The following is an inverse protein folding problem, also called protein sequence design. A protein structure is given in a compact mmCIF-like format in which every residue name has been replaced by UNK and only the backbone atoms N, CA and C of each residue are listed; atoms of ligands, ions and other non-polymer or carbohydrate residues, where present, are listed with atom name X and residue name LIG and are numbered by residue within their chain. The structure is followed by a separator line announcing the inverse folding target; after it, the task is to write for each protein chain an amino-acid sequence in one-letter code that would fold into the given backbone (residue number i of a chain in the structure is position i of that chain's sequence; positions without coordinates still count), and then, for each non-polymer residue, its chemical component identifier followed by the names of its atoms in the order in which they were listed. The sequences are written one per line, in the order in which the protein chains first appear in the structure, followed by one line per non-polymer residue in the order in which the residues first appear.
data_IF_595872994572
#
_entry.id   IF_595872994572
#
_cell.length_a   1.000
_cell.length_b   1.000
_cell.length_c   1.000
_cell.angle_alpha   90.00
_cell.angle_beta   90.00
_cell.angle_gamma   90.00
#
_symmetry.space_group_name_H-M   'P 1'
#
loop_
_entity.id
_entity.type
_entity.pdbx_description
1 polymer ?
#
# COMPACT_ATOMS: atom_id res chain seq x y z
N UNK A 1 4.13 16.84 -18.60
CA UNK A 1 4.46 16.19 -17.33
C UNK A 1 4.52 14.35 -17.43
N UNK A 2 5.63 13.46 -17.79
CA UNK A 2 5.54 12.40 -17.79
C UNK A 2 5.64 11.27 -16.54
N UNK A 3 4.52 10.95 -16.55
CA UNK A 3 4.27 9.77 -15.48
C UNK A 3 5.51 9.76 -14.95
N UNK A 4 5.57 8.83 -13.90
CA UNK A 4 7.26 8.60 -13.07
C UNK A 4 8.00 7.17 -13.36
N UNK A 5 6.27 6.48 -14.40
CA UNK A 5 6.36 5.34 -14.31
C UNK A 5 7.11 5.02 -15.82
N UNK A 6 6.66 6.07 -17.03
CA UNK A 6 7.15 6.31 -18.12
C UNK A 6 8.76 5.46 -18.07
N UNK A 7 9.48 6.15 -17.46
CA UNK A 7 11.18 6.41 -17.96
C UNK A 7 11.41 5.55 -16.99
N UNK A 8 10.92 4.54 -15.83
CA UNK A 8 10.93 2.94 -15.36
C UNK A 8 10.98 1.86 -16.32
N UNK A 9 10.12 2.33 -17.06
CA UNK A 9 9.45 1.14 -17.87
C UNK A 9 10.75 0.72 -19.26
N UNK A 10 10.76 2.42 -19.48
CA UNK A 10 12.12 2.60 -21.03
C UNK A 10 13.00 1.99 -20.42
N UNK A 11 13.81 2.35 -19.03
CA UNK A 11 14.86 2.31 -18.48
C UNK A 11 15.29 0.44 -18.60
N UNK A 12 14.19 -0.38 -17.58
CA UNK A 12 13.74 -1.52 -17.88
C UNK A 12 14.17 -2.08 -19.27
N UNK A 13 13.21 -1.64 -20.47
CA UNK A 13 13.71 -2.48 -21.09
C UNK A 13 14.96 -2.01 -21.95
N UNK A 14 15.40 -0.61 -21.43
CA UNK A 14 16.95 -0.80 -22.74
C UNK A 14 18.02 -1.31 -21.56
N UNK A 15 17.84 -1.81 -20.04
CA UNK A 15 18.68 -2.65 -19.19
C UNK A 15 18.56 -4.07 -20.23
N UNK A 16 17.21 -4.52 -20.15
CA UNK A 16 17.26 -5.61 -20.60
C UNK A 16 17.77 -6.17 -22.31
N UNK A 17 17.23 -5.04 -23.02
CA UNK A 17 17.91 -5.27 -24.39
C UNK A 17 19.69 -4.92 -24.55
N UNK A 18 20.31 -4.26 -23.61
CA UNK A 18 21.59 -4.08 -23.78
C UNK A 18 22.11 -5.30 -23.30
N UNK A 19 21.64 -6.40 -21.98
CA UNK A 19 21.89 -7.24 -21.53
C UNK A 19 21.76 -8.71 -22.92
N UNK A 20 20.35 -8.74 -23.39
CA UNK A 20 20.55 -9.41 -24.71
C UNK A 20 21.58 -9.24 -25.88
N UNK A 21 21.46 -8.38 -26.06
CA UNK A 21 22.73 -8.15 -27.25
C UNK A 21 24.27 -7.92 -26.69
N UNK A 22 24.20 -8.06 -25.89
CA UNK A 22 25.68 -8.13 -25.13
C UNK A 22 26.22 -10.17 -25.27
N UNK A 23 24.95 -10.62 -24.52
CA UNK A 23 25.13 -12.39 -24.31
C UNK A 23 24.72 -12.89 -25.97
N UNK A 24 23.93 -12.22 -26.32
CA UNK A 24 23.62 -12.99 -28.04
C UNK A 24 24.56 -14.05 -28.28
N UNK A 25 25.90 -14.03 -28.46
CA UNK A 25 26.78 -14.53 -29.03
C UNK A 25 27.31 -15.42 -27.75
N UNK A 26 26.85 -16.08 -26.96
CA UNK A 26 27.10 -17.02 -26.16
C UNK A 26 25.64 -17.82 -25.48
N UNK A 27 25.36 -19.07 -26.19
CA UNK A 27 24.20 -19.82 -26.09
C UNK A 27 23.80 -20.27 -24.42
N UNK A 28 24.66 -20.55 -24.40
CA UNK A 28 24.81 -21.10 -22.35
C UNK A 28 24.29 -20.20 -21.43
N UNK A 29 24.89 -18.61 -22.24
CA UNK A 29 23.97 -17.63 -20.68
C UNK A 29 22.70 -17.42 -21.84
N UNK A 30 22.97 -17.23 -22.84
CA UNK A 30 21.56 -17.01 -23.64
C UNK A 30 20.83 -17.40 -22.58
N UNK A 31 20.46 -18.74 -22.42
CA UNK A 31 19.65 -19.50 -21.83
C UNK A 31 19.45 -19.14 -20.32
N UNK A 32 20.00 -18.41 -19.36
CA UNK A 32 19.75 -18.31 -18.13
C UNK A 32 19.20 -17.24 -17.96
N UNK A 33 19.68 -16.17 -19.61
CA UNK A 33 19.20 -14.58 -19.72
C UNK A 33 17.34 -14.75 -19.66
N UNK A 34 17.03 -15.43 -20.45
CA UNK A 34 15.91 -15.80 -20.69
C UNK A 34 15.16 -16.45 -19.43
N UNK A 35 15.76 -17.66 -18.84
CA UNK A 35 14.93 -17.90 -17.71
C UNK A 35 14.96 -16.49 -16.75
N UNK A 36 15.86 -16.13 -16.21
CA UNK A 36 15.58 -14.71 -15.41
C UNK A 36 15.02 -13.41 -15.92
N UNK A 37 14.92 -13.44 -17.21
CA UNK A 37 13.93 -12.89 -17.90
C UNK A 37 12.43 -12.90 -17.55
N UNK A 38 12.21 -14.47 -17.71
CA UNK A 38 10.94 -14.86 -17.75
C UNK A 38 10.26 -15.08 -16.42
N UNK A 39 11.22 -15.04 -15.32
CA UNK A 39 11.18 -14.91 -13.90
C UNK A 39 10.83 -13.78 -13.33
N UNK A 40 11.25 -12.62 -13.72
CA UNK A 40 11.34 -10.77 -14.00
C UNK A 40 9.74 -10.83 -14.09
N UNK A 41 9.60 -11.59 -15.20
CA UNK A 41 8.03 -11.32 -16.07
C UNK A 41 6.97 -11.63 -14.94
N UNK A 42 7.30 -12.90 -14.73
CA UNK A 42 6.26 -13.55 -13.68
C UNK A 42 6.15 -13.18 -12.70
N UNK A 43 7.09 -12.53 -11.98
CA UNK A 43 6.68 -12.14 -10.40
C UNK A 43 6.23 -10.81 -10.97
N UNK A 44 6.61 -9.92 -11.86
CA UNK A 44 5.83 -8.83 -12.14
C UNK A 44 4.41 -9.36 -12.51
N UNK A 45 4.26 -9.85 -13.77
CA UNK A 45 3.03 -10.11 -13.66
C UNK A 45 1.76 -10.89 -12.10
N UNK A 46 2.17 -11.76 -11.23
CA UNK A 46 1.89 -11.87 -10.28
C UNK A 46 1.53 -10.67 -9.50
N UNK A 47 2.28 -10.13 -9.20
CA UNK A 47 2.41 -8.77 -8.55
C UNK A 47 0.96 -7.81 -9.08
N UNK A 48 1.36 -7.57 -10.13
CA UNK A 48 0.28 -6.66 -11.14
C UNK A 48 -0.96 -7.08 -11.17
N UNK A 49 -1.83 -8.26 -11.53
CA UNK A 49 -2.76 -9.18 -10.91
C UNK A 49 -3.36 -9.02 -9.78
N UNK A 50 -2.65 -9.22 -8.79
CA UNK A 50 -2.50 -8.88 -7.36
C UNK A 50 -3.21 -7.76 -7.29
N UNK A 51 -2.57 -6.70 -7.43
CA UNK A 51 -2.56 -5.03 -7.19
C UNK A 51 -4.28 -4.76 -7.86
N UNK A 52 -4.54 -5.68 -8.98
CA UNK A 52 -5.58 -5.19 -9.66
C UNK A 52 -6.42 -5.95 -8.95
N UNK A 53 -6.70 -6.63 -8.60
CA UNK A 53 -7.69 -7.33 -7.75
C UNK A 53 -8.01 -6.48 -6.47
N UNK A 54 -6.81 -6.27 -5.86
CA UNK A 54 -6.71 -5.28 -4.60
C UNK A 54 -7.95 -4.01 -4.61
N UNK A 55 -7.14 -3.36 -5.58
CA UNK A 55 -7.71 -2.17 -6.01
C UNK A 55 -9.30 -2.07 -6.57
N UNK A 56 -9.35 -2.95 -7.05
CA UNK A 56 -10.77 -3.27 -7.59
C UNK A 56 -11.73 -3.60 -6.24
N UNK A 57 -11.51 -4.43 -5.49
CA UNK A 57 -11.76 -4.79 -4.10
C UNK A 57 -12.17 -3.11 -3.05
N UNK A 58 -10.87 -2.68 -3.73
CA UNK A 58 -11.22 -0.93 -2.56
C UNK A 58 -12.30 -0.16 -3.50
N UNK A 59 -11.57 0.08 -4.53
CA UNK A 59 -12.65 0.43 -5.50
C UNK A 59 -14.01 0.78 -5.05
N UNK A 60 -14.42 -0.85 -5.22
CA UNK A 60 -15.89 -1.37 -5.08
C UNK A 60 -16.80 -0.99 -3.33
N UNK A 61 -15.70 -0.77 -2.15
CA UNK A 61 -16.00 -0.41 -0.96
C UNK A 61 -15.99 1.25 -0.87
N UNK A 62 -15.56 1.91 -1.90
CA UNK A 62 -15.49 3.45 -2.02
C UNK A 62 -17.07 3.77 -2.94
N UNK A 63 -17.25 3.16 -3.68
CA UNK A 63 -18.51 2.89 -4.53
C UNK A 63 -19.75 2.72 -3.37
N UNK A 64 -19.58 1.66 -2.75
CA UNK A 64 -20.41 1.52 -1.80
C UNK A 64 -20.32 2.39 -0.29
N UNK A 65 -19.89 3.27 -0.51
CA UNK A 65 -19.86 4.56 0.32
C UNK A 65 -19.51 3.88 2.01
N UNK A 66 -18.77 2.82 2.31
CA UNK A 66 -18.09 2.61 3.04
C UNK A 66 -17.39 3.44 4.15
N UNK A 67 -16.30 4.08 3.41
CA UNK A 67 -16.01 5.28 3.94
C UNK A 67 -16.81 6.32 4.08
N UNK A 68 -17.48 6.53 3.61
CA UNK A 68 -18.81 7.74 4.40
C UNK A 68 -19.00 7.55 5.22
N UNK A 69 -19.89 6.24 5.22
CA UNK A 69 -20.45 5.99 6.34
C UNK A 69 -19.28 6.14 7.55
N UNK A 70 -18.16 5.38 7.80
CA UNK A 70 -17.14 5.72 9.02
C UNK A 70 -16.77 7.15 9.24
N UNK A 71 -16.89 8.13 7.59
CA UNK A 71 -16.48 9.37 8.17
C UNK A 71 -18.14 10.12 8.97
N UNK A 72 -18.96 9.31 8.47
CA UNK A 72 -20.56 10.34 9.03
C UNK A 72 -20.71 10.16 10.10
N UNK A 73 -20.18 8.74 11.05
CA UNK A 73 -20.41 7.94 12.47
C UNK A 73 -19.62 9.11 13.40
N UNK A 74 -18.16 9.36 12.48
CA UNK A 74 -17.41 10.21 13.33
C UNK A 74 -17.57 11.85 13.61
N UNK A 75 -18.19 11.92 12.68
CA UNK A 75 -19.13 13.43 12.51
C UNK A 75 -19.85 13.66 13.57
N UNK A 76 -21.13 13.18 13.23
CA UNK A 76 -22.30 12.79 13.86
C UNK A 76 -22.28 12.85 15.47
N UNK A 77 -21.25 11.94 15.84
CA UNK A 77 -21.22 11.85 17.26
C UNK A 77 -20.65 13.14 18.03
N UNK A 78 -20.23 14.15 17.79
CA UNK A 78 -19.47 15.22 18.16
C UNK A 78 -18.38 15.16 19.31
N UNK A 79 -17.49 14.23 18.62
CA UNK A 79 -16.45 13.60 19.57
C UNK A 79 -15.27 15.47 19.57
N UNK A 80 -14.60 15.21 21.34
CA UNK A 80 -13.73 16.34 21.12
C UNK A 80 -12.74 15.96 19.96
N UNK A 81 -12.08 16.76 20.20
CA UNK A 81 -10.37 16.57 19.53
C UNK A 81 -9.37 15.63 20.01
N UNK A 82 -9.58 15.46 21.08
CA UNK A 82 -8.80 14.40 21.86
C UNK A 82 -8.97 12.52 21.59
N UNK A 83 -10.34 12.43 21.58
CA UNK A 83 -11.45 11.17 21.28
C UNK A 83 -11.37 11.27 19.62
N UNK A 84 -11.15 12.37 19.23
CA UNK A 84 -11.25 12.14 17.50
C UNK A 84 -9.58 11.72 17.24
N UNK A 85 -8.60 12.47 17.77
CA UNK A 85 -7.15 11.94 17.34
C UNK A 85 -6.81 10.35 18.12
N UNK A 86 -7.48 9.89 18.99
CA UNK A 86 -7.64 8.80 19.56
C UNK A 86 -8.16 7.33 18.47
N UNK A 87 -9.69 7.76 17.94
CA UNK A 87 -10.49 7.15 17.44
C UNK A 87 -9.52 7.00 15.73
N UNK A 88 -9.43 8.28 15.53
CA UNK A 88 -9.12 8.02 14.05
C UNK A 88 -7.90 7.26 13.87
N UNK A 89 -7.07 7.40 14.71
CA UNK A 89 -5.59 6.49 14.61
C UNK A 89 -5.68 4.84 15.04
N UNK A 90 -6.60 4.95 16.04
CA UNK A 90 -7.05 3.33 16.41
C UNK A 90 -7.55 2.12 15.36
N UNK A 91 -9.17 3.01 14.23
CA UNK A 91 -9.58 3.15 13.36
C UNK A 91 -8.71 2.79 12.01
N UNK A 92 -7.65 3.74 11.83
CA UNK A 92 -7.11 3.80 10.91
C UNK A 92 -5.77 1.95 10.67
N UNK A 93 -5.40 2.01 11.80
CA UNK A 93 -4.50 0.79 12.44
C UNK A 93 -4.87 -0.58 11.61
N UNK A 94 -6.60 -0.76 11.98
CA UNK A 94 -7.30 -1.98 11.99
C UNK A 94 -7.39 -1.61 10.64
N UNK A 95 -7.99 -0.36 9.75
CA UNK A 95 -8.44 -0.51 7.93
C UNK A 95 -7.36 -0.90 7.71
N UNK A 96 -6.01 -0.16 7.88
CA UNK A 96 -5.02 -0.16 6.96
C UNK A 96 -4.47 -1.93 6.49
N UNK A 97 -4.47 -2.73 7.24
CA UNK A 97 -4.19 -3.99 6.58
C UNK A 97 -5.44 -4.82 5.64
N UNK A 98 -6.06 -4.25 5.33
CA UNK A 98 -7.56 -4.80 4.56
C UNK A 98 -7.38 -3.58 3.59
N UNK A 99 -7.21 -2.42 3.63
CA UNK A 99 -7.25 -1.42 1.99
C UNK A 99 -6.23 -0.68 2.03
N UNK A 100 -4.90 -1.06 2.03
CA UNK A 100 -3.61 -0.60 2.41
C UNK A 100 -3.43 0.59 2.89
N UNK A 101 -1.62 1.07 3.14
CA UNK A 101 -1.81 2.33 4.01
C UNK A 101 -1.89 3.33 3.17
N UNK A 102 -1.79 3.49 2.13
CA UNK A 102 -1.97 5.01 1.78
C UNK A 102 -3.73 5.33 1.20
N UNK A 103 -4.21 4.56 0.79
CA UNK A 103 -5.78 4.67 0.45
C UNK A 103 -6.27 4.91 2.48
N UNK A 104 -6.33 4.12 2.94
CA UNK A 104 -6.47 4.25 4.82
C UNK A 104 -6.17 5.60 5.34
N UNK A 105 -4.92 6.16 5.18
CA UNK A 105 -4.43 7.19 5.35
C UNK A 105 -5.14 8.45 4.19
N UNK A 106 -5.29 8.33 3.31
CA UNK A 106 -5.93 9.31 2.40
C UNK A 106 -7.35 9.35 3.23
N UNK A 107 -8.00 8.37 2.83
CA UNK A 107 -9.69 8.08 3.61
C UNK A 107 -9.27 8.90 5.04
N UNK A 108 -8.89 9.12 5.73
CA UNK A 108 -8.93 9.20 7.65
C UNK A 108 -8.73 10.55 7.35
N UNK A 109 -7.80 11.18 6.81
CA UNK A 109 -7.33 12.53 6.44
C UNK A 109 -8.46 13.11 6.16
N UNK A 110 -8.73 12.89 5.26
CA UNK A 110 -10.10 13.60 4.74
C UNK A 110 -11.07 13.56 5.80
N UNK A 111 -11.32 12.25 6.52
CA UNK A 111 -12.53 12.72 7.90
C UNK A 111 -11.78 13.50 8.42
N UNK A 112 -10.59 13.71 9.54
CA UNK A 112 -9.90 14.36 10.11
C UNK A 112 -10.18 15.91 9.91
N UNK A 113 -10.03 16.29 8.33
CA UNK A 113 -9.84 17.59 7.69
C UNK A 113 -11.38 18.10 8.16
N UNK A 114 -12.37 17.11 7.74
CA UNK A 114 -13.71 17.37 7.60
C UNK A 114 -14.18 17.96 9.51
N UNK A 115 -13.64 17.31 10.07
CA UNK A 115 -13.93 17.41 11.55
C UNK A 115 -13.06 18.59 12.30
N UNK A 116 -11.90 18.64 11.96
CA UNK A 116 -11.26 19.84 12.22
C UNK A 116 -11.13 21.49 12.32
N UNK A 117 -11.96 21.63 11.57
CA UNK A 117 -12.42 23.32 11.65
C UNK A 117 -11.36 24.45 12.20
N UNK A 118 -10.56 24.48 10.91
CA UNK A 118 -9.75 25.77 11.57
C UNK A 118 -8.43 25.36 12.82
N UNK A 119 -8.62 24.22 13.42
CA UNK A 119 -7.84 24.15 14.10
C UNK A 119 -6.15 22.84 13.41
N UNK A 120 -5.38 24.40 12.68
CA UNK A 120 -3.91 23.55 12.07
C UNK A 120 -3.28 23.10 13.25
N UNK A 121 -3.23 22.83 14.29
CA UNK A 121 -2.22 22.29 14.87
C UNK A 121 -3.02 21.20 15.05
N UNK A 122 -4.28 20.88 15.22
CA UNK A 122 -4.72 19.46 15.57
C UNK A 122 -4.71 18.78 14.07
N UNK A 123 -5.04 19.68 13.09
CA UNK A 123 -5.02 18.85 12.22
C UNK A 123 -3.62 18.06 11.53
N UNK A 124 -1.97 19.25 11.39
CA UNK A 124 -1.13 18.35 11.39
C UNK A 124 -0.64 17.52 12.49
N UNK A 125 -1.25 17.51 13.33
CA UNK A 125 -1.08 16.03 14.65
C UNK A 125 -1.86 14.81 14.42
N UNK A 126 -3.02 15.25 14.33
CA UNK A 126 -3.85 14.00 13.53
C UNK A 126 -3.66 13.15 12.01
N UNK A 127 -3.23 13.66 11.38
CA UNK A 127 -2.20 13.56 10.05
C UNK A 127 -1.46 12.75 10.28
N UNK A 128 -0.31 13.35 11.41
CA UNK A 128 1.08 12.57 11.38
C UNK A 128 0.67 11.29 12.25
N UNK A 129 -0.65 11.13 13.29
CA UNK A 129 -0.91 9.95 13.97
C UNK A 129 -1.80 8.75 12.97
N UNK A 130 -2.55 9.47 11.86
CA UNK A 130 -3.18 8.97 10.96
C UNK A 130 -1.70 7.94 9.41
N UNK A 131 -0.96 8.88 9.66
CA UNK A 131 0.02 8.00 8.59
C UNK A 131 0.73 6.82 9.21
N UNK A 132 1.27 7.01 10.51
CA UNK A 132 2.05 6.68 11.51
C UNK A 132 1.15 5.52 12.03
N UNK A 133 -0.19 5.30 12.42
CA UNK A 133 -1.37 4.09 12.58
C UNK A 133 -1.34 3.53 11.17
N UNK A 134 -1.19 3.70 10.02
CA UNK A 134 -1.64 3.74 8.44
C UNK A 134 -0.22 2.57 8.15
N UNK A 135 0.55 3.13 8.69
CA UNK A 135 2.06 2.28 8.15
C UNK A 135 2.11 1.03 9.35
N UNK A 136 1.81 1.26 10.59
CA UNK A 136 1.74 0.36 11.75
C UNK A 136 0.99 -0.50 12.09
N UNK A 137 -0.41 -0.57 11.39
CA UNK A 137 -1.37 -1.17 10.57
C UNK A 137 -0.98 -2.44 9.63
N UNK A 138 -0.57 -1.39 8.45
CA UNK A 138 -0.48 -2.28 7.31
C UNK A 138 1.30 -3.43 7.56
N UNK A 139 1.75 -2.91 8.44
CA UNK A 139 3.16 -3.36 8.87
C UNK A 139 2.72 -5.06 9.06
N UNK A 140 1.91 -5.66 9.95
CA UNK A 140 1.15 -6.94 10.35
C UNK A 140 0.41 -7.90 9.72
N UNK A 141 -0.06 -7.26 8.39
CA UNK A 141 -0.36 -7.85 6.80
C UNK A 141 0.47 -7.74 5.39
N UNK A 142 0.31 -8.65 5.09
CA UNK A 142 1.15 -8.91 3.73
C UNK A 142 0.04 -7.61 2.34
N UNK A 143 -1.25 -7.87 2.78
CA UNK A 143 -1.86 -6.54 2.02
C UNK A 143 -2.00 -5.54 2.61
N UNK A 144 -0.93 -4.90 4.06
CA UNK A 144 -1.32 -3.52 4.49
C UNK A 144 -0.82 -2.65 3.72
N UNK A 145 0.68 -3.03 2.94
CA UNK A 145 1.88 -2.58 1.76
C UNK A 145 2.12 -3.20 1.00
N UNK A 146 2.24 -2.58 0.01
CA UNK A 146 3.23 -2.96 -1.00
C UNK A 146 4.42 -3.90 -0.88
N UNK A 147 5.05 -3.15 -0.09
CA UNK A 147 6.19 -3.70 0.46
C UNK A 147 6.93 -5.51 1.17
N UNK A 148 5.16 -5.00 2.19
CA UNK A 148 5.00 -6.65 2.71
C UNK A 148 4.73 -7.51 1.68
N UNK A 149 3.45 -7.04 0.99
CA UNK A 149 3.43 -7.75 -0.15
C UNK A 149 4.71 -8.53 -1.16
N UNK A 150 5.67 -7.55 -1.48
CA UNK A 150 6.47 -8.00 -2.00
C UNK A 150 7.35 -9.04 -1.51
N UNK A 151 7.44 -8.90 0.00
CA UNK A 151 8.27 -9.94 1.01
C UNK A 151 7.77 -11.38 0.88
N UNK A 152 6.19 -11.05 0.85
CA UNK A 152 5.12 -12.33 0.84
C UNK A 152 5.37 -13.58 -0.46
N UNK A 153 4.88 -12.85 -1.81
CA UNK A 153 5.32 -13.22 -2.96
C UNK A 153 6.60 -13.51 -3.19
N UNK A 154 7.63 -12.73 -2.85
CA UNK A 154 8.98 -13.59 -2.92
C UNK A 154 9.13 -15.30 -1.95
N UNK A 155 8.47 -15.73 -0.98
CA UNK A 155 8.10 -16.65 -0.63
C UNK A 155 9.29 -16.62 0.98
N UNK A 156 9.86 -15.74 1.22
CA UNK A 156 10.75 -14.82 2.05
C UNK A 156 10.10 -15.49 3.49
N UNK A 157 8.67 -14.93 3.55
CA UNK A 157 7.57 -14.87 5.14
C UNK A 157 6.92 -15.96 4.91
N UNK A 158 6.33 -15.92 5.36
CA UNK A 158 4.80 -16.85 5.17
C UNK A 158 4.02 -15.94 5.61
N UNK A 159 2.70 -16.39 5.37
CA UNK A 159 1.20 -15.42 5.54
C UNK A 159 1.03 -15.32 6.97
N UNK A 160 0.84 -16.22 8.10
CA UNK A 160 0.71 -16.48 9.70
C UNK A 160 1.74 -15.79 9.98
N UNK A 161 2.75 -15.63 9.65
CA UNK A 161 4.29 -15.04 10.21
C UNK A 161 3.86 -13.42 10.52
N UNK A 162 3.05 -12.92 9.53
CA UNK A 162 3.10 -11.56 9.60
C UNK A 162 2.42 -11.04 10.64
N UNK A 163 1.05 -12.09 11.71
CA UNK A 163 0.49 -11.75 12.34
C UNK A 163 1.71 -11.81 13.79
N UNK A 164 2.51 -12.32 13.93
CA UNK A 164 3.91 -12.36 14.81
C UNK A 164 4.15 -10.40 15.11
N UNK A 165 4.04 -9.82 13.75
CA UNK A 165 4.35 -8.23 13.62
C UNK A 165 3.52 -7.50 14.43
N UNK A 166 2.17 -8.02 14.57
CA UNK A 166 1.35 -7.23 15.19
C UNK A 166 1.72 -7.06 16.85
N UNK A 167 2.78 -7.46 17.49
CA UNK A 167 2.61 -7.08 18.87
C UNK A 167 3.98 -5.92 18.68
N UNK A 168 4.58 -6.17 18.08
CA UNK A 168 5.74 -4.46 17.50
C UNK A 168 4.93 -3.59 16.88
N UNK A 169 3.78 -3.53 16.48
CA UNK A 169 3.17 -2.63 15.76
C UNK A 169 2.42 -1.74 16.24
N UNK A 170 1.63 -2.52 17.74
CA UNK A 170 1.18 -1.56 18.39
C UNK A 170 2.00 -0.66 19.68
#
# INVERSE_FOLDING_TARGET
HLRKSKPVIISAALIWGIIALYFSSNKEIGHEIEEALNHNILEFAELFLFLLVAMTYINALQERNVFDVIRYKLISRGFNFRQLFLLTGVITFFLSPIADNLTTALVMCSVLLACGKGNTKFLSLGCINIVVAANAGGAFSPFGDITTLMVWQAGIVEFITFFKLFIPSV
#
